data_IF_982885998556
#
_entry.id   IF_982885998556
#
_cell.length_a   1.000
_cell.length_b   1.000
_cell.length_c   1.000
_cell.angle_alpha   90.00
_cell.angle_beta   90.00
_cell.angle_gamma   90.00
#
_symmetry.space_group_name_H-M   'P 1'
#
loop_
_entity.id
_entity.type
_entity.pdbx_description
1 polymer ?
#
# COMPACT_ATOMS: atom_id res chain seq x y z
N UNK A 1 46.35 14.11 23.44
CA UNK A 1 44.88 13.86 23.40
C UNK A 1 44.33 12.47 23.67
N UNK A 2 43.59 12.65 24.81
CA UNK A 2 42.93 11.38 24.82
C UNK A 2 41.91 10.90 24.20
N UNK A 3 42.14 9.42 23.95
CA UNK A 3 41.09 8.89 23.22
C UNK A 3 40.39 7.93 24.15
N UNK A 4 38.99 8.37 24.13
CA UNK A 4 38.11 7.66 25.74
C UNK A 4 37.75 6.87 25.32
N UNK A 5 38.47 5.32 25.22
CA UNK A 5 37.39 3.80 25.18
C UNK A 5 36.22 3.62 25.86
N UNK A 6 35.22 4.24 25.09
CA UNK A 6 33.71 3.84 25.51
C UNK A 6 32.90 2.44 25.14
N UNK A 7 33.76 1.56 24.65
CA UNK A 7 33.30 0.61 24.04
C UNK A 7 32.76 -0.89 25.43
N UNK A 8 31.55 -0.94 25.66
CA UNK A 8 30.96 -1.59 26.59
C UNK A 8 30.25 -1.32 27.88
N UNK A 9 30.32 0.56 27.70
CA UNK A 9 29.57 1.52 28.72
C UNK A 9 28.37 1.88 28.49
N UNK A 10 27.08 2.44 29.37
CA UNK A 10 26.53 2.77 29.02
C UNK A 10 27.06 4.48 27.71
N UNK A 11 28.05 4.62 27.71
CA UNK A 11 28.42 5.89 26.81
C UNK A 11 28.51 5.59 25.75
N UNK A 12 28.98 4.18 25.32
CA UNK A 12 28.86 4.09 24.05
C UNK A 12 27.69 4.14 23.04
N UNK A 13 28.32 5.03 22.13
CA UNK A 13 27.13 4.90 20.77
C UNK A 13 26.33 3.69 20.39
N UNK A 14 25.08 3.77 20.57
CA UNK A 14 24.05 2.63 20.50
C UNK A 14 24.29 2.55 19.31
N UNK A 15 24.58 1.13 18.62
CA UNK A 15 24.93 0.68 17.36
C UNK A 15 23.45 0.46 16.43
N UNK A 16 23.28 2.09 15.96
CA UNK A 16 22.42 2.48 15.01
C UNK A 16 22.76 1.16 13.69
N UNK A 17 21.40 0.29 13.59
CA UNK A 17 21.23 -0.37 13.00
C UNK A 17 20.06 -0.51 11.62
N UNK A 18 21.63 -0.37 10.78
CA UNK A 18 21.34 0.04 9.01
C UNK A 18 19.41 -0.17 8.98
N UNK A 19 19.03 1.21 8.62
CA UNK A 19 17.42 1.02 8.04
C UNK A 19 17.08 0.06 7.08
N UNK A 20 15.58 -0.85 7.37
CA UNK A 20 15.95 -1.94 6.40
C UNK A 20 14.90 -1.08 5.46
N UNK A 21 14.66 0.35 5.16
CA UNK A 21 14.41 0.75 3.89
C UNK A 21 13.80 -0.05 2.79
N UNK A 22 16.05 -0.17 2.67
CA UNK A 22 15.52 -1.27 0.86
C UNK A 22 14.77 -2.48 0.97
N UNK A 23 14.85 -3.49 1.45
CA UNK A 23 14.57 -4.39 1.80
C UNK A 23 12.47 -4.23 1.59
N UNK A 24 12.23 -3.61 2.97
CA UNK A 24 10.38 -2.64 2.67
C UNK A 24 10.16 -2.09 1.32
N UNK A 25 10.85 -1.49 0.70
CA UNK A 25 10.85 -0.90 -0.91
C UNK A 25 11.01 -1.86 -1.36
N UNK A 26 11.35 -2.85 -1.74
CA UNK A 26 11.48 -4.18 -2.52
C UNK A 26 10.01 -5.06 -2.19
N UNK A 27 9.71 -5.30 -1.00
CA UNK A 27 8.39 -5.91 -0.45
C UNK A 27 7.40 -5.35 -1.01
N UNK A 28 7.54 -3.37 -0.74
CA UNK A 28 6.39 -2.85 -1.36
C UNK A 28 6.27 -3.09 -3.01
N UNK A 29 7.35 -3.20 -3.54
CA UNK A 29 7.32 -2.94 -4.88
C UNK A 29 6.76 -4.19 -5.08
N UNK A 30 7.56 -5.40 -4.68
CA UNK A 30 6.33 -6.60 -4.74
C UNK A 30 5.24 -6.84 -5.11
N UNK A 31 4.75 -6.08 -4.06
CA UNK A 31 3.67 -6.37 -3.07
C UNK A 31 2.55 -5.01 -4.68
N UNK A 32 2.57 -3.78 -4.90
CA UNK A 32 1.94 -2.93 -6.04
C UNK A 32 2.26 -3.27 -7.15
N UNK A 33 3.45 -3.85 -7.04
CA UNK A 33 3.58 -4.59 -9.24
C UNK A 33 3.76 -5.47 -9.74
N UNK A 34 3.40 -7.06 -8.74
CA UNK A 34 3.71 -8.06 -8.87
C UNK A 34 2.06 -8.54 -8.11
N UNK A 35 2.14 -8.74 -6.65
CA UNK A 35 1.15 -9.64 -5.94
C UNK A 35 -0.21 -9.20 -6.64
N UNK A 36 -0.29 -7.60 -6.27
CA UNK A 36 -2.15 -7.26 -6.67
C UNK A 36 -2.60 -7.81 -7.77
N UNK A 37 -2.09 -7.95 -9.24
CA UNK A 37 -1.96 -7.96 -10.74
C UNK A 37 -2.31 -9.19 -10.67
N UNK A 38 -2.62 -10.72 -9.27
CA UNK A 38 -2.87 -11.68 -9.82
C UNK A 38 -4.17 -12.18 -10.02
N UNK A 39 -4.39 -13.11 -11.47
CA UNK A 39 -5.57 -13.51 -11.71
C UNK A 39 -5.49 -15.10 -11.42
N UNK A 40 -6.55 -15.60 -10.61
CA UNK A 40 -7.02 -16.51 -11.08
C UNK A 40 -8.49 -16.94 -10.85
N UNK A 41 -9.03 -18.46 -11.48
CA UNK A 41 -10.71 -18.24 -11.28
C UNK A 41 -10.71 -18.44 -10.03
N UNK A 42 -12.10 -18.09 -9.43
CA UNK A 42 -12.16 -17.73 -8.33
C UNK A 42 -13.97 -17.90 -7.71
N UNK A 43 -14.18 -18.84 -6.75
CA UNK A 43 -15.63 -18.78 -6.79
C UNK A 43 -16.69 -17.67 -6.33
N UNK A 44 -15.96 -16.98 -6.84
CA UNK A 44 -16.04 -15.36 -6.25
C UNK A 44 -16.80 -15.04 -4.93
N UNK A 45 -17.24 -13.86 -4.55
CA UNK A 45 -17.63 -13.72 -2.78
C UNK A 45 -16.54 -12.41 -2.34
N UNK A 46 -15.96 -12.64 -1.38
CA UNK A 46 -15.47 -11.08 -0.78
C UNK A 46 -14.35 -11.62 0.28
N UNK A 47 -13.84 -11.01 0.84
CA UNK A 47 -12.39 -10.69 1.05
C UNK A 47 -11.58 -11.90 0.56
N UNK A 48 -11.16 -12.59 1.53
CA UNK A 48 -9.63 -13.96 1.02
C UNK A 48 -10.14 -14.83 -0.39
N UNK A 49 -11.38 -15.06 -0.80
CA UNK A 49 -12.25 -15.54 -1.69
C UNK A 49 -11.58 -15.02 -2.90
N UNK A 50 -11.17 -13.96 -2.87
CA UNK A 50 -11.02 -13.32 -4.38
C UNK A 50 -9.35 -13.84 -4.47
N UNK A 51 -8.74 -14.28 -5.75
CA UNK A 51 -7.58 -14.77 -5.89
C UNK A 51 -6.21 -13.80 -5.68
N UNK A 52 -6.68 -12.28 -6.23
CA UNK A 52 -5.79 -10.90 -5.89
C UNK A 52 -5.38 -10.80 -4.31
N UNK A 53 -6.40 -10.79 -3.35
CA UNK A 53 -6.46 -10.40 -2.36
C UNK A 53 -5.24 -12.07 -1.12
N UNK A 54 -5.72 -12.49 -1.65
CA UNK A 54 -4.83 -13.81 -1.31
C UNK A 54 -3.32 -13.42 -1.40
N UNK A 55 -2.96 -13.19 -2.45
CA UNK A 55 -1.79 -13.01 -2.89
C UNK A 55 -1.32 -11.67 -2.91
N UNK A 56 -2.11 -10.47 -2.73
CA UNK A 56 -2.19 -9.42 -2.10
C UNK A 56 -1.79 -9.31 -0.24
N UNK A 57 -2.29 -10.07 0.64
CA UNK A 57 -1.72 -10.80 1.65
C UNK A 57 -0.67 -11.38 2.11
N UNK A 58 -0.17 -12.58 1.01
CA UNK A 58 0.81 -12.78 1.23
C UNK A 58 2.41 -11.66 1.18
N UNK A 59 2.10 -11.02 0.26
CA UNK A 59 3.11 -9.91 -0.19
C UNK A 59 2.94 -9.04 1.13
N UNK A 60 2.00 -8.41 1.58
CA UNK A 60 2.14 -7.81 2.60
C UNK A 60 2.23 -8.33 3.75
N UNK A 61 1.90 -9.44 3.92
CA UNK A 61 2.61 -9.75 5.15
C UNK A 61 4.27 -10.11 5.37
N UNK A 62 5.06 -10.25 4.05
CA UNK A 62 6.65 -9.75 4.46
C UNK A 62 6.58 -8.28 4.63
N UNK A 63 5.81 -7.35 4.16
CA UNK A 63 6.41 -5.93 4.45
C UNK A 63 6.27 -5.49 5.62
N UNK A 64 4.90 -5.93 6.22
CA UNK A 64 4.66 -6.02 7.91
C UNK A 64 5.32 -6.60 8.67
N UNK A 65 6.39 -8.07 8.56
CA UNK A 65 7.39 -8.63 8.64
C UNK A 65 8.21 -7.74 9.48
N UNK A 66 9.00 -7.61 8.02
CA UNK A 66 10.47 -6.54 7.58
C UNK A 66 9.87 -5.47 8.74
N UNK A 67 8.54 -4.41 8.75
CA UNK A 67 8.16 -3.52 9.71
C UNK A 67 8.57 -3.75 11.10
N UNK A 68 7.47 -4.62 11.64
CA UNK A 68 7.59 -4.89 13.05
C UNK A 68 8.78 -5.93 13.55
N UNK A 69 9.91 -6.50 12.65
CA UNK A 69 11.39 -6.15 12.61
C UNK A 69 11.98 -5.49 13.33
N UNK A 70 11.87 -4.01 12.30
CA UNK A 70 12.51 -2.75 12.87
C UNK A 70 12.20 -2.11 13.49
N UNK A 71 10.95 -1.95 13.97
CA UNK A 71 10.07 -1.50 14.94
C UNK A 71 10.76 -2.53 17.06
N UNK A 72 10.71 -3.98 16.72
CA UNK A 72 11.37 -4.30 17.65
C UNK A 72 12.61 -3.99 17.49
N UNK A 73 13.80 -4.46 16.93
CA UNK A 73 15.00 -4.26 17.17
C UNK A 73 15.79 -2.73 17.27
N UNK A 74 14.63 -1.78 16.88
CA UNK A 74 14.89 0.10 17.30
C UNK A 74 14.46 0.22 18.69
N UNK A 75 13.46 -0.62 19.18
CA UNK A 75 12.58 -0.43 20.22
C UNK A 75 11.99 1.07 20.66
N UNK A 76 11.78 1.69 19.85
CA UNK A 76 11.37 3.04 19.83
C UNK A 76 10.05 3.26 18.70
N UNK A 77 8.94 3.40 18.87
CA UNK A 77 7.39 3.44 18.96
C UNK A 77 7.61 5.46 18.22
N UNK A 78 7.94 5.39 17.22
CA UNK A 78 7.60 6.82 16.24
C UNK A 78 5.82 6.52 15.65
N UNK A 79 5.49 7.76 16.69
CA UNK A 79 3.89 8.37 15.97
C UNK A 79 3.61 9.72 15.39
N UNK A 80 2.51 9.69 14.78
CA UNK A 80 2.27 11.53 15.13
C UNK A 80 0.66 11.76 15.44
N UNK A 81 0.53 12.85 15.34
CA UNK A 81 -0.89 13.39 15.71
C UNK A 81 -2.09 12.50 15.00
N UNK A 82 -1.72 12.35 13.78
CA UNK A 82 -2.55 11.82 13.11
C UNK A 82 -2.37 10.09 13.08
N UNK A 83 -1.78 9.92 14.06
CA UNK A 83 -1.90 8.06 14.20
C UNK A 83 -2.59 8.06 15.63
N UNK A 84 -2.77 9.55 16.59
CA UNK A 84 -3.58 8.70 17.50
C UNK A 84 -4.85 9.44 16.62
N UNK A 85 -5.44 9.91 16.18
CA UNK A 85 -6.61 9.94 15.04
C UNK A 85 -6.91 9.16 14.64
N UNK A 86 -6.25 8.37 14.01
CA UNK A 86 -6.49 7.27 12.97
C UNK A 86 -6.92 6.12 14.46
N UNK A 87 -6.13 6.04 15.17
CA UNK A 87 -6.64 4.88 16.22
C UNK A 87 -7.98 4.87 16.97
N UNK A 88 -8.11 6.36 17.17
CA UNK A 88 -9.36 6.70 18.09
C UNK A 88 -10.73 5.89 17.31
N UNK A 89 -10.48 6.32 15.49
CA UNK A 89 -11.37 6.31 14.23
C UNK A 89 -11.41 4.83 14.25
N UNK A 90 -10.21 3.58 14.27
CA UNK A 90 -9.95 2.57 14.07
C UNK A 90 -11.22 1.79 15.67
N UNK A 91 -10.64 2.32 16.47
CA UNK A 91 -11.37 2.00 17.82
C UNK A 91 -13.17 2.20 17.61
N UNK A 92 -13.59 3.53 17.36
CA UNK A 92 -14.87 3.90 17.34
C UNK A 92 -15.80 2.93 16.10
N UNK A 93 -14.94 2.51 14.90
CA UNK A 93 -15.56 1.55 13.81
C UNK A 93 -15.80 0.20 14.26
N UNK A 94 -14.59 -0.12 15.35
CA UNK A 94 -14.73 -1.91 16.18
C UNK A 94 -15.97 -1.96 16.67
N UNK A 95 -16.75 -0.50 17.51
CA UNK A 95 -17.96 -0.69 18.57
C UNK A 95 -18.73 -1.55 17.93
N UNK A 96 -19.56 -1.14 16.58
CA UNK A 96 -20.29 -1.69 16.27
C UNK A 96 -20.56 -3.37 15.90
N UNK A 97 -19.05 -4.06 16.46
CA UNK A 97 -19.65 -5.70 16.04
C UNK A 97 -19.74 -5.91 18.38
N UNK A 98 -19.78 -5.32 18.77
CA UNK A 98 -20.68 -5.37 20.39
C UNK A 98 -22.21 -5.34 20.37
N UNK A 99 -22.88 -4.38 19.34
CA UNK A 99 -23.96 -4.56 19.41
C UNK A 99 -24.50 -6.17 19.60
N UNK A 100 -26.12 -5.77 19.80
CA UNK A 100 -26.85 -7.27 19.90
C UNK A 100 -27.06 -7.46 18.64
N UNK A 101 -27.55 -7.02 17.63
CA UNK A 101 -27.60 -7.64 16.75
C UNK A 101 -26.17 -7.71 15.35
N UNK A 102 -25.19 -7.99 15.70
CA UNK A 102 -23.92 -7.62 14.89
C UNK A 102 -23.56 -9.16 14.80
N UNK A 103 -23.37 -9.58 13.44
CA UNK A 103 -22.55 -10.31 12.44
C UNK A 103 -21.07 -10.35 12.71
N UNK A 104 -20.70 -10.55 13.64
CA UNK A 104 -19.49 -11.00 13.88
C UNK A 104 -18.56 -11.49 12.74
N UNK A 105 -19.07 -12.61 11.81
CA UNK A 105 -18.36 -12.99 10.74
C UNK A 105 -18.17 -12.42 9.43
N UNK A 106 -19.90 -11.34 9.45
CA UNK A 106 -19.58 -10.40 7.99
C UNK A 106 -18.71 -9.53 8.45
N UNK A 107 -18.36 -9.10 9.99
CA UNK A 107 -17.30 -7.82 10.25
C UNK A 107 -16.01 -8.53 10.11
N UNK A 108 -15.82 -9.41 10.64
CA UNK A 108 -14.21 -10.29 10.43
C UNK A 108 -13.21 -9.70 9.43
N UNK A 109 -13.83 -9.83 7.84
CA UNK A 109 -13.14 -9.33 6.84
C UNK A 109 -12.26 -7.92 6.96
N UNK A 110 -13.48 -6.95 7.49
CA UNK A 110 -13.59 -5.53 7.54
C UNK A 110 -12.69 -5.60 8.85
N UNK A 111 -12.74 -5.90 9.92
CA UNK A 111 -11.80 -5.62 11.06
C UNK A 111 -10.45 -5.88 11.08
N UNK A 112 -10.36 -7.17 9.90
CA UNK A 112 -8.92 -6.93 9.66
C UNK A 112 -8.08 -6.09 8.75
N UNK A 113 -9.05 -6.07 7.69
CA UNK A 113 -8.44 -4.94 6.62
C UNK A 113 -7.92 -3.90 7.67
N UNK A 114 -8.80 -3.52 8.56
CA UNK A 114 -8.87 -2.30 9.48
C UNK A 114 -7.65 -1.80 10.76
N UNK A 115 -7.76 -3.06 11.19
CA UNK A 115 -6.09 -3.17 12.09
C UNK A 115 -5.07 -3.11 11.31
N UNK A 116 -4.61 -4.29 10.41
CA UNK A 116 -3.98 -4.52 9.40
C UNK A 116 -3.47 -2.97 8.83
N UNK A 117 -3.97 -2.39 8.11
CA UNK A 117 -4.22 -1.36 7.72
C UNK A 117 -3.50 0.00 8.59
N UNK A 118 -3.96 -0.03 9.68
CA UNK A 118 -3.98 0.54 11.09
C UNK A 118 -2.45 -0.04 11.57
N UNK A 119 -1.71 -1.15 11.65
CA UNK A 119 -0.67 -1.47 11.72
C UNK A 119 0.10 -1.59 10.77
N UNK A 120 -0.11 -1.57 9.81
CA UNK A 120 0.90 -0.94 8.13
C UNK A 120 1.53 0.73 8.44
N UNK A 121 0.36 1.23 8.96
CA UNK A 121 0.39 3.03 8.82
C UNK A 121 1.45 3.09 9.68
N UNK A 122 1.49 2.68 11.66
CA UNK A 122 2.42 2.78 12.81
C UNK A 122 4.14 2.02 11.84
N UNK A 123 4.04 0.89 11.42
CA UNK A 123 4.92 0.58 10.82
C UNK A 123 5.52 1.61 9.84
N UNK A 124 5.17 1.95 8.61
CA UNK A 124 5.16 2.98 7.72
C UNK A 124 5.91 4.13 8.28
N UNK A 125 5.47 4.80 9.59
CA UNK A 125 6.34 5.91 10.34
C UNK A 125 7.53 5.30 11.05
N UNK A 126 8.08 4.22 11.03
CA UNK A 126 9.04 3.95 12.13
C UNK A 126 10.07 4.14 10.85
N UNK A 127 9.79 4.01 9.92
CA UNK A 127 10.91 3.73 8.70
C UNK A 127 11.39 5.54 8.41
N UNK A 128 12.99 5.73 7.81
CA UNK A 128 13.34 7.25 7.16
C UNK A 128 13.37 6.81 6.25
N UNK A 129 12.25 7.64 5.37
CA UNK A 129 12.62 7.74 3.79
C UNK A 129 13.25 9.09 3.77
N UNK A 130 13.81 8.53 2.61
CA UNK A 130 14.57 9.65 2.08
C UNK A 130 13.43 10.62 0.79
N UNK A 131 13.96 12.04 0.24
CA UNK A 131 12.97 12.45 -0.70
C UNK A 131 12.81 11.07 -2.03
N UNK A 132 13.88 10.67 -2.29
CA UNK A 132 14.22 9.51 -3.40
C UNK A 132 13.31 8.19 -3.32
N UNK A 133 13.22 7.87 -1.46
CA UNK A 133 12.40 6.79 -1.22
C UNK A 133 10.51 7.15 -1.18
N UNK A 134 10.79 8.11 -0.69
CA UNK A 134 9.37 8.75 -1.10
C UNK A 134 8.69 8.83 -2.40
N UNK A 135 9.44 9.09 -3.22
CA UNK A 135 9.29 9.92 -5.07
C UNK A 135 8.68 7.81 -5.04
N UNK A 136 9.91 6.81 -5.38
CA UNK A 136 9.82 5.49 -5.39
C UNK A 136 8.51 4.92 -4.86
N UNK A 137 8.22 5.12 -3.92
CA UNK A 137 6.67 4.59 -3.25
C UNK A 137 5.93 5.32 -4.19
N UNK A 138 5.81 6.74 -4.67
CA UNK A 138 4.70 7.18 -4.86
C UNK A 138 3.96 6.20 -6.73
N UNK A 139 6.17 6.05 -6.95
CA UNK A 139 5.90 6.04 -8.18
C UNK A 139 5.37 4.65 -8.67
N UNK A 140 5.19 3.50 -7.64
CA UNK A 140 5.15 2.20 -7.31
C UNK A 140 3.03 2.10 -7.51
N UNK A 141 2.66 2.97 -6.96
CA UNK A 141 1.22 3.43 -6.98
C UNK A 141 0.62 3.78 -8.37
N UNK A 142 1.72 4.67 -8.52
CA UNK A 142 1.21 4.86 -10.33
C UNK A 142 1.21 3.93 -11.11
N UNK A 143 2.21 3.16 -11.03
CA UNK A 143 2.40 1.87 -12.13
C UNK A 143 1.33 0.65 -12.00
N UNK A 144 1.32 0.83 -10.68
CA UNK A 144 0.52 -0.41 -10.24
C UNK A 144 -1.13 0.20 -11.26
N UNK A 145 -1.19 1.48 -10.92
CA UNK A 145 -2.66 2.14 -11.46
C UNK A 145 -2.78 1.87 -12.86
N UNK A 146 -1.60 2.08 -13.62
CA UNK A 146 -1.45 1.92 -15.12
C UNK A 146 -1.68 0.43 -15.37
N UNK A 147 -0.87 -0.47 -14.75
CA UNK A 147 -1.18 -2.20 -15.19
C UNK A 147 -3.01 -2.19 -14.46
N UNK A 148 -3.73 -1.80 -13.74
CA UNK A 148 -4.89 -2.09 -13.65
C UNK A 148 -6.16 -1.06 -14.43
N UNK A 149 -5.09 0.03 -15.01
CA UNK A 149 -6.24 0.96 -15.92
C UNK A 149 -6.17 -0.33 -17.47
N UNK A 150 -4.97 -0.59 -17.98
CA UNK A 150 -4.41 -1.44 -19.15
C UNK A 150 -5.58 -2.74 -19.03
N UNK A 151 -5.76 -3.26 -17.44
CA UNK A 151 -6.87 -4.81 -17.44
C UNK A 151 -8.42 -3.99 -17.50
N UNK A 152 -8.43 -2.61 -17.00
CA UNK A 152 -9.73 -2.22 -17.22
C UNK A 152 -10.11 -1.64 -18.69
N UNK A 153 -9.16 -1.57 -19.64
CA UNK A 153 -9.27 -0.95 -21.09
C UNK A 153 -9.54 -2.28 -21.44
N UNK A 154 -8.63 -3.51 -21.37
CA UNK A 154 -8.64 -4.93 -22.03
C UNK A 154 -10.28 -5.06 -21.96
N UNK A 155 -10.55 -5.06 -20.77
CA UNK A 155 -12.18 -5.56 -20.15
C UNK A 155 -13.01 -5.05 -20.91
N UNK A 156 -12.94 -3.68 -21.54
CA UNK A 156 -14.09 -2.63 -21.70
C UNK A 156 -14.18 -2.97 -23.35
N UNK A 157 -13.04 -2.81 -24.28
CA UNK A 157 -12.80 -2.91 -25.34
C UNK A 157 -12.83 -4.73 -26.08
N UNK A 158 -12.32 -5.50 -25.27
CA UNK A 158 -11.45 -6.82 -25.91
C UNK A 158 -12.46 -7.97 -25.71
N UNK A 159 -13.01 -8.32 -24.13
CA UNK A 159 -13.39 -9.28 -23.61
C UNK A 159 -14.99 -9.17 -24.29
N UNK A 160 -15.30 -10.63 -24.67
CA UNK A 160 -16.03 -11.01 -25.13
C UNK A 160 -17.39 -11.97 -24.08
N UNK A 161 -18.37 -11.97 -24.31
CA UNK A 161 -19.15 -13.17 -23.20
C UNK A 161 -18.25 -14.62 -23.20
N UNK A 162 -18.35 -15.35 -22.18
CA UNK A 162 -17.52 -16.60 -21.91
C UNK A 162 -16.27 -16.52 -21.43
N UNK A 163 -15.56 -15.52 -21.25
CA UNK A 163 -14.20 -14.74 -20.81
C UNK A 163 -13.56 -15.15 -19.93
N UNK A 164 -11.96 -15.81 -19.77
CA UNK A 164 -11.49 -16.62 -18.69
C UNK A 164 -11.84 -15.88 -17.47
N UNK A 165 -11.89 -14.63 -17.21
CA UNK A 165 -11.84 -13.18 -16.16
C UNK A 165 -13.18 -13.52 -15.40
N UNK A 166 -14.33 -14.38 -16.00
CA UNK A 166 -15.92 -14.00 -15.20
C UNK A 166 -16.21 -12.70 -15.52
N UNK A 167 -16.05 -11.52 -16.66
CA UNK A 167 -16.52 -10.49 -17.14
C UNK A 167 -17.19 -10.42 -17.28
N UNK A 168 -18.49 -9.61 -16.58
CA UNK A 168 -19.72 -8.80 -17.61
C UNK A 168 -20.03 -7.97 -18.58
N UNK A 169 -20.11 -8.92 -19.49
CA UNK A 169 -19.79 -8.04 -20.67
C UNK A 169 -21.34 -7.00 -21.37
N UNK A 170 -22.14 -7.47 -20.49
CA UNK A 170 -23.62 -6.67 -20.94
C UNK A 170 -23.70 -5.62 -20.03
N UNK A 171 -23.03 -5.99 -18.89
CA UNK A 171 -23.17 -4.53 -17.60
C UNK A 171 -22.00 -3.92 -17.99
N UNK A 172 -20.76 -4.04 -18.58
CA UNK A 172 -19.56 -3.45 -19.07
C UNK A 172 -19.22 -2.49 -18.10
N UNK A 173 -18.80 -3.17 -16.70
CA UNK A 173 -18.38 -2.25 -15.69
C UNK A 173 -16.94 -2.72 -15.46
N UNK A 174 -15.67 -2.04 -16.14
CA UNK A 174 -14.37 -2.71 -15.73
C UNK A 174 -14.39 -2.71 -14.28
N UNK A 175 -13.50 -3.43 -13.88
CA UNK A 175 -12.99 -3.89 -12.35
C UNK A 175 -11.71 -4.06 -12.25
N UNK A 176 -10.50 -3.88 -13.07
CA UNK A 176 -9.24 -4.19 -13.51
C UNK A 176 -9.25 -5.57 -12.54
N UNK A 177 -8.58 -5.95 -11.89
CA UNK A 177 -8.04 -7.05 -11.09
C UNK A 177 -9.37 -7.00 -9.79
N UNK A 178 -9.76 -5.82 -9.11
CA UNK A 178 -10.20 -5.63 -7.89
C UNK A 178 -11.52 -6.55 -7.80
N UNK A 179 -12.05 -7.04 -9.08
CA UNK A 179 -13.83 -7.82 -9.22
C UNK A 179 -14.82 -6.53 -8.79
N UNK A 180 -14.68 -5.29 -8.59
CA UNK A 180 -15.61 -4.21 -7.90
C UNK A 180 -14.85 -3.24 -8.58
N UNK A 181 -16.13 -2.60 -9.36
CA UNK A 181 -15.65 -1.28 -10.10
C UNK A 181 -15.80 -0.03 -9.36
N UNK A 182 -15.96 0.03 -8.11
CA UNK A 182 -16.35 1.12 -7.12
C UNK A 182 -14.78 1.22 -6.67
N UNK A 183 -14.03 0.10 -6.25
CA UNK A 183 -12.56 -0.06 -5.88
C UNK A 183 -11.57 0.53 -6.93
N UNK A 184 -12.01 0.12 -7.90
CA UNK A 184 -11.39 0.35 -9.45
C UNK A 184 -11.25 1.83 -9.67
N UNK A 185 -12.60 2.73 -9.57
CA UNK A 185 -12.54 3.64 -9.69
C UNK A 185 -12.17 4.72 -8.79
N UNK A 186 -12.16 4.00 -7.47
CA UNK A 186 -10.91 4.88 -5.89
C UNK A 186 -9.73 4.73 -6.35
N UNK A 187 -9.38 3.63 -6.70
CA UNK A 187 -7.79 3.47 -7.10
C UNK A 187 -7.37 4.39 -8.16
N UNK A 188 -8.01 3.98 -9.36
CA UNK A 188 -7.19 4.89 -10.62
C UNK A 188 -7.58 6.71 -10.23
N UNK A 189 -8.65 7.12 -9.19
CA UNK A 189 -8.86 8.93 -9.13
C UNK A 189 -7.60 8.86 -8.13
N UNK A 190 -7.20 7.92 -6.75
CA UNK A 190 -5.85 8.27 -6.20
C UNK A 190 -4.34 8.16 -7.13
N UNK A 191 -4.46 7.19 -7.99
CA UNK A 191 -3.39 7.37 -8.71
C UNK A 191 -3.18 8.39 -9.68
N UNK A 192 -4.26 8.99 -10.08
CA UNK A 192 -4.44 10.22 -11.03
C UNK A 192 -3.90 11.67 -10.53
N UNK A 193 -4.55 12.10 -8.67
CA UNK A 193 -4.06 12.58 -7.69
C UNK A 193 -2.39 12.54 -7.60
N UNK A 194 -1.71 11.17 -7.76
CA UNK A 194 -0.56 10.88 -7.05
C UNK A 194 0.42 11.34 -8.67
N UNK A 195 -0.37 11.14 -9.80
CA UNK A 195 0.84 11.20 -11.04
C UNK A 195 0.23 12.67 -11.58
N UNK A 196 -0.91 13.46 -10.78
CA UNK A 196 -0.26 15.13 -10.47
C UNK A 196 0.22 16.08 -9.77
N UNK A 197 0.50 14.89 -8.67
CA UNK A 197 1.48 15.14 -7.62
C UNK A 197 3.09 15.42 -7.46
N UNK A 198 3.08 14.27 -8.57
CA UNK A 198 4.59 13.82 -9.19
C UNK A 198 4.69 14.51 -10.03
N UNK A 199 4.05 15.04 -11.28
CA UNK A 199 4.57 16.04 -12.51
C UNK A 199 4.30 17.53 -11.86
N UNK A 200 3.48 17.93 -11.27
CA UNK A 200 3.94 19.22 -10.01
C UNK A 200 5.23 19.77 -9.91
N UNK A 201 6.08 18.02 -8.86
CA UNK A 201 7.28 18.32 -8.62
C UNK A 201 8.48 17.83 -9.32
N UNK A 202 7.86 17.85 -10.49
CA UNK A 202 9.10 17.54 -11.61
C UNK A 202 9.87 19.26 -11.85
N UNK A 203 10.74 19.38 -11.62
CA UNK A 203 11.50 20.76 -11.37
C UNK A 203 11.82 21.41 -12.86
N UNK A 204 11.14 22.30 -13.39
CA UNK A 204 11.07 23.18 -14.09
C UNK A 204 12.35 22.66 -15.40
N UNK A 205 12.07 21.52 -16.27
CA UNK A 205 12.86 21.14 -17.50
C UNK A 205 12.58 21.74 -18.37
N UNK A 206 11.76 22.37 -18.72
CA UNK A 206 11.51 23.25 -19.96
C UNK A 206 11.15 24.68 -19.90
N UNK A 207 11.86 25.45 -19.21
CA UNK A 207 12.98 26.46 -19.36
C UNK A 207 14.01 26.28 -20.54
N UNK A 208 13.67 25.79 -21.70
CA UNK A 208 14.58 26.36 -22.88
C UNK A 208 14.41 27.40 -23.22
N UNK A 209 14.90 28.63 -22.84
CA UNK A 209 14.78 30.25 -23.45
C UNK A 209 14.78 29.45 -24.95
N UNK A 210 13.20 29.72 -26.13
CA UNK A 210 13.40 29.65 -27.17
C UNK A 210 14.24 31.13 -27.55
N UNK A 211 15.85 30.86 -27.81
CA UNK A 211 16.80 31.82 -28.34
C UNK A 211 15.83 33.06 -28.89
N UNK A 212 16.30 33.76 -28.65
CA UNK A 212 15.77 35.45 -29.34
C UNK A 212 16.90 35.36 -30.37
N UNK A 213 16.36 35.34 -31.64
CA UNK A 213 16.45 35.85 -32.91
C UNK A 213 15.50 36.50 -33.69
#
# INVERSE_FOLDING_TARGET
MATIHVSGTKLSPEKVQVPLNRKFLIALAVLFLLAMHFFMPNPGGSGLALSFNATTWIAFSFALGIGCYQLASNRILRYSKLTIGLLISAIIMTLPVFYPNADSTLAANKLIGLWSGFLFFVVLQQFHFSNKHRQRLLWFIVLAVVIEALFGLTQYLFLKPGNPFGYDTIANRPYGIFQQPNVMASFLATGLVIASYLLARQPYKYSRKLSDV
#
